data_IF_614052227096
#
_entry.id   IF_614052227096
#
_cell.length_a   1.000
_cell.length_b   1.000
_cell.length_c   1.000
_cell.angle_alpha   90.00
_cell.angle_beta   90.00
_cell.angle_gamma   90.00
#
_symmetry.space_group_name_H-M   'P 1'
#
loop_
_entity.id
_entity.type
_entity.pdbx_description
1 polymer ?
#
# COMPACT_ATOMS: atom_id res chain seq x y z
N UNK A 1 -3.71 20.18 -1.36
CA UNK A 1 -4.26 19.09 -1.65
C UNK A 1 -4.72 19.24 -3.67
N UNK A 2 -4.33 18.50 -4.48
CA UNK A 2 -4.87 18.88 -5.38
C UNK A 2 -6.79 18.47 -5.30
N UNK A 3 -6.94 18.33 -6.90
CA UNK A 3 -8.41 17.91 -7.14
C UNK A 3 -8.79 16.55 -7.17
N UNK A 4 -8.20 16.12 -6.13
CA UNK A 4 -8.38 14.19 -5.11
C UNK A 4 -9.19 14.13 -4.36
N UNK A 5 -10.06 13.12 -4.36
CA UNK A 5 -11.43 13.18 -3.64
C UNK A 5 -10.59 12.20 -2.33
N UNK A 6 -10.03 13.11 -1.50
CA UNK A 6 -9.31 12.57 -0.41
C UNK A 6 -10.15 11.25 0.51
N UNK A 7 -11.84 11.56 0.44
CA UNK A 7 -12.12 10.67 1.13
C UNK A 7 -12.06 9.04 0.41
N UNK A 8 -12.81 9.50 -0.82
CA UNK A 8 -12.86 8.16 -1.61
C UNK A 8 -11.29 7.64 -1.39
N UNK A 9 -9.99 8.06 -1.32
CA UNK A 9 -9.15 7.68 -1.77
C UNK A 9 -8.51 7.13 -0.32
N UNK A 10 -9.09 7.56 0.76
CA UNK A 10 -8.93 6.84 2.11
C UNK A 10 -9.74 5.83 2.46
N UNK A 11 -10.61 5.89 1.54
CA UNK A 11 -11.09 4.31 1.69
C UNK A 11 -10.73 3.19 1.15
N UNK A 12 -10.56 3.46 -0.59
CA UNK A 12 -9.64 2.74 -1.08
C UNK A 12 -8.54 2.17 -0.44
N UNK A 13 -7.58 3.51 0.37
CA UNK A 13 -6.65 2.63 1.40
C UNK A 13 -7.01 1.50 2.02
N UNK A 14 -8.43 1.90 3.25
CA UNK A 14 -8.60 1.04 3.96
C UNK A 14 -8.98 -0.29 3.38
N UNK A 15 -9.01 -0.67 2.09
CA UNK A 15 -9.63 -2.04 1.44
C UNK A 15 -8.29 -2.33 0.85
N UNK A 16 -7.59 -2.27 0.37
CA UNK A 16 -6.76 -2.24 -0.99
C UNK A 16 -5.98 -3.92 -0.66
N UNK A 17 -5.54 -4.25 0.81
CA UNK A 17 -5.02 -5.64 1.56
C UNK A 17 -5.93 -6.15 1.73
N UNK A 18 -7.42 -5.64 1.94
CA UNK A 18 -8.19 -6.80 2.75
C UNK A 18 -8.33 -8.38 1.97
N UNK A 19 -7.73 -8.78 0.65
CA UNK A 19 -8.13 -9.92 0.12
C UNK A 19 -7.14 -10.68 0.84
N UNK A 20 -5.78 -10.66 1.30
CA UNK A 20 -4.70 -10.51 2.57
C UNK A 20 -5.40 -11.70 3.13
N UNK A 21 -6.21 -11.62 3.75
CA UNK A 21 -7.46 -12.16 4.95
C UNK A 21 -7.25 -13.89 4.30
N UNK A 22 -7.39 -13.93 2.53
CA UNK A 22 -7.40 -15.05 2.35
C UNK A 22 -6.08 -15.55 2.06
N UNK A 23 -5.43 -14.82 0.93
CA UNK A 23 -4.29 -15.50 0.51
C UNK A 23 -2.94 -15.00 0.91
N UNK A 24 -3.34 -14.67 2.30
CA UNK A 24 -2.25 -14.40 3.23
C UNK A 24 -1.40 -13.06 2.63
N UNK A 25 -0.09 -12.53 3.25
CA UNK A 25 0.47 -11.61 3.37
C UNK A 25 2.18 -12.27 1.93
N UNK A 26 2.34 -11.66 0.94
CA UNK A 26 3.16 -12.48 0.11
C UNK A 26 4.66 -11.98 0.59
N UNK A 27 5.38 -12.44 0.95
CA UNK A 27 6.68 -11.55 1.17
C UNK A 27 7.61 -11.20 -0.46
N UNK A 28 7.16 -9.98 -0.31
CA UNK A 28 7.99 -8.67 -1.57
C UNK A 28 9.38 -9.71 -2.10
N UNK A 29 10.22 -10.74 -1.88
CA UNK A 29 11.18 -10.98 -2.54
C UNK A 29 10.61 -12.03 -3.14
N UNK A 30 9.35 -13.47 -2.61
CA UNK A 30 8.84 -14.06 -3.28
C UNK A 30 7.79 -13.25 -4.34
N UNK A 31 7.16 -12.73 -4.04
CA UNK A 31 6.18 -12.42 -5.47
C UNK A 31 7.03 -11.40 -6.16
N UNK A 32 8.29 -10.95 -6.91
CA UNK A 32 8.76 -10.27 -7.22
C UNK A 32 10.20 -11.51 -7.74
N UNK A 33 9.75 -12.55 -6.92
CA UNK A 33 10.92 -13.44 -7.84
C UNK A 33 11.58 -13.55 -9.05
N UNK A 34 10.19 -13.72 -9.80
CA UNK A 34 10.01 -14.10 -11.76
C UNK A 34 8.68 -13.60 -12.03
N UNK A 35 8.12 -12.89 -13.19
CA UNK A 35 7.36 -12.88 -13.61
C UNK A 35 5.97 -13.80 -13.28
N UNK A 36 6.52 -15.34 -13.71
CA UNK A 36 5.32 -16.24 -13.50
C UNK A 36 4.87 -16.03 -12.05
N UNK A 37 5.59 -15.96 -11.00
CA UNK A 37 4.50 -16.21 -9.83
C UNK A 37 4.04 -15.04 -9.52
N UNK A 38 4.53 -13.70 -10.01
CA UNK A 38 3.82 -12.20 -9.49
C UNK A 38 2.00 -12.58 -10.43
N UNK A 39 2.51 -13.35 -11.67
CA UNK A 39 0.99 -13.09 -12.27
C UNK A 39 0.39 -14.54 -11.98
N UNK A 40 0.74 -15.29 -11.00
CA UNK A 40 0.18 -16.73 -10.99
C UNK A 40 -0.46 -16.33 -9.31
N UNK A 41 0.60 -15.23 -8.73
CA UNK A 41 -0.50 -14.57 -7.29
C UNK A 41 -1.52 -13.76 -7.53
N UNK A 42 -1.23 -12.51 -9.01
CA UNK A 42 -2.39 -11.97 -9.39
C UNK A 42 -3.97 -12.60 -9.65
N UNK A 43 -3.84 -13.72 -10.31
CA UNK A 43 -4.47 -14.89 -10.35
C UNK A 43 -5.24 -15.04 -8.90
N UNK A 44 -4.36 -15.66 -7.82
CA UNK A 44 -5.13 -15.88 -6.82
C UNK A 44 -5.69 -14.59 -5.85
N UNK A 45 -5.17 -13.33 -6.28
CA UNK A 45 -5.69 -11.82 -5.80
C UNK A 45 -7.07 -12.12 -6.12
N UNK A 46 -7.18 -12.36 -7.68
CA UNK A 46 -8.50 -11.93 -8.41
C UNK A 46 -9.62 -13.24 -7.93
N UNK A 47 -9.07 -14.29 -7.55
CA UNK A 47 -10.00 -15.40 -7.23
C UNK A 47 -10.50 -15.15 -5.72
N UNK A 48 -9.68 -14.93 -4.81
CA UNK A 48 -9.80 -13.97 -3.71
C UNK A 48 -11.22 -12.95 -3.54
N UNK A 49 -10.85 -12.14 -4.33
CA UNK A 49 -11.48 -10.95 -4.37
C UNK A 49 -12.91 -11.20 -5.28
N UNK A 50 -13.42 -12.17 -5.88
CA UNK A 50 -14.79 -12.54 -6.55
C UNK A 50 -14.48 -13.37 -5.23
N UNK A 51 -14.17 -14.20 -4.39
CA UNK A 51 -14.95 -15.43 -3.24
C UNK A 51 -14.71 -14.18 -2.17
N UNK A 52 -14.55 -13.10 -1.61
CA UNK A 52 -15.36 -12.01 -0.64
C UNK A 52 -16.51 -11.47 -1.10
N UNK A 53 -16.16 -10.83 -2.47
CA UNK A 53 -17.74 -10.48 -3.49
C UNK A 53 -18.62 -11.23 -3.39
N UNK A 54 -18.70 -12.37 -3.73
CA UNK A 54 -19.34 -13.71 -3.60
C UNK A 54 -20.57 -13.66 -2.57
N UNK A 55 -19.61 -13.19 -1.11
CA UNK A 55 -19.95 -13.75 0.10
C UNK A 55 -21.31 -12.46 0.41
N UNK A 56 -20.93 -11.84 -0.31
CA UNK A 56 -22.51 -10.27 -0.13
C UNK A 56 -23.52 -10.16 -0.90
N UNK A 57 -24.47 -9.69 0.04
CA UNK A 57 -25.80 -9.80 -0.51
C UNK A 57 -25.54 -8.64 -1.64
N UNK A 58 -26.51 -9.06 -2.58
CA UNK A 58 -26.21 -8.06 -4.13
C UNK A 58 -26.22 -6.56 -3.92
N UNK A 59 -27.15 -5.61 -3.22
CA UNK A 59 -26.93 -4.59 -2.80
C UNK A 59 -25.93 -3.93 -2.17
N UNK A 60 -24.80 -4.65 -1.38
CA UNK A 60 -23.30 -4.37 -1.17
C UNK A 60 -22.24 -4.94 -1.95
N UNK A 61 -22.54 -6.09 -2.59
CA UNK A 61 -21.44 -6.44 -3.95
C UNK A 61 -21.16 -5.33 -5.20
N UNK A 62 -22.13 -4.61 -4.95
CA UNK A 62 -22.12 -3.86 -6.17
C UNK A 62 -21.39 -2.15 -5.65
N UNK A 63 -21.31 -2.14 -4.34
CA UNK A 63 -20.55 -0.93 -3.88
C UNK A 63 -19.26 -1.28 -3.73
N UNK A 64 -18.93 -2.87 -3.54
CA UNK A 64 -17.79 -3.04 -2.78
C UNK A 64 -16.91 -3.31 -3.51
N UNK A 65 -17.59 -3.92 -5.15
CA UNK A 65 -16.83 -4.12 -5.62
C UNK A 65 -15.71 -3.16 -6.30
N UNK A 66 -16.30 -1.96 -6.57
CA UNK A 66 -15.10 -0.93 -6.60
C UNK A 66 -14.12 -0.46 -5.63
N UNK A 67 -14.55 -1.10 -4.55
CA UNK A 67 -13.19 -0.87 -3.32
C UNK A 67 -12.18 -1.90 -3.49
N UNK A 68 -12.66 -3.29 -3.56
CA UNK A 68 -11.70 -4.66 -4.38
C UNK A 68 -10.97 -4.69 -5.39
N UNK A 69 -11.49 -4.15 -6.07
CA UNK A 69 -10.71 -3.99 -7.81
C UNK A 69 -10.80 -3.03 -8.12
N UNK A 70 -9.08 -2.37 -8.49
CA UNK A 70 -8.85 -1.51 -9.19
C UNK A 70 -9.82 -1.35 -10.44
N UNK A 71 -10.65 0.23 -10.76
CA UNK A 71 -11.24 0.64 -12.08
C UNK A 71 -10.29 1.15 -12.86
N UNK A 72 -10.62 1.23 -14.47
CA UNK A 72 -10.54 1.71 -14.89
C UNK A 72 -10.21 3.85 -14.71
N UNK A 73 -11.58 4.22 -14.08
CA UNK A 73 -12.40 5.43 -13.81
C UNK A 73 -11.82 5.96 -12.55
N UNK A 74 -11.04 4.64 -11.93
CA UNK A 74 -9.88 5.12 -10.21
C UNK A 74 -9.06 4.76 -10.91
N UNK A 75 -7.84 4.61 -11.56
CA UNK A 75 -6.99 4.27 -11.56
C UNK A 75 -5.83 5.42 -11.14
N UNK A 76 -6.19 6.45 -11.23
CA UNK A 76 -5.31 7.78 -10.68
C UNK A 76 -5.07 7.64 -9.23
N UNK A 77 -6.31 7.19 -8.44
CA UNK A 77 -6.26 7.05 -6.95
C UNK A 77 -6.24 5.72 -6.54
N UNK A 78 -5.63 4.86 -7.60
CA UNK A 78 -5.05 3.54 -6.96
C UNK A 78 -3.25 3.53 -7.06
N UNK A 79 -2.81 4.39 -7.51
CA UNK A 79 -1.40 5.22 -7.65
C UNK A 79 -1.23 6.04 -6.10
N UNK A 80 -2.02 6.60 -5.55
CA UNK A 80 -1.95 7.05 -4.89
C UNK A 80 -2.06 6.38 -3.61
N UNK A 81 -3.30 5.30 -3.36
CA UNK A 81 -2.84 4.36 -2.17
C UNK A 81 -2.03 2.99 -2.51
N UNK A 82 -0.82 3.08 -3.61
CA UNK A 82 0.07 2.10 -3.80
C UNK A 82 1.10 3.14 -3.11
N UNK A 83 1.59 4.80 -3.02
CA UNK A 83 1.96 5.60 -2.58
C UNK A 83 2.01 5.26 -1.67
N UNK A 84 1.34 5.42 -0.54
CA UNK A 84 0.58 5.44 1.08
C UNK A 84 0.84 4.35 1.34
N UNK A 85 0.76 2.93 0.76
CA UNK A 85 1.39 1.59 1.17
C UNK A 85 2.71 1.54 1.42
N UNK A 86 3.78 2.34 -0.04
CA UNK A 86 5.07 2.22 0.40
C UNK A 86 5.55 3.16 1.25
N UNK A 87 5.30 4.09 1.53
CA UNK A 87 5.44 5.49 2.59
C UNK A 87 4.62 4.41 4.00
N UNK A 88 3.77 3.64 4.28
CA UNK A 88 3.72 2.67 5.93
C UNK A 88 4.92 1.81 5.65
N UNK A 89 5.26 0.91 4.42
CA UNK A 89 6.50 0.20 4.59
C UNK A 89 7.43 0.67 5.07
N UNK A 90 7.96 1.80 4.44
CA UNK A 90 8.78 3.17 4.45
C UNK A 90 9.14 3.06 5.94
N UNK A 91 7.99 3.44 6.99
CA UNK A 91 7.76 4.11 8.34
C UNK A 91 8.22 2.78 9.02
N UNK A 92 7.86 1.65 8.45
CA UNK A 92 8.62 0.72 8.91
C UNK A 92 9.36 0.39 9.07
N UNK A 93 10.50 0.44 8.19
CA UNK A 93 12.14 0.34 8.16
C UNK A 93 12.41 1.15 9.18
N UNK A 94 12.14 2.26 9.21
CA UNK A 94 12.36 3.51 10.04
C UNK A 94 12.27 3.50 11.49
N UNK A 95 10.82 2.33 11.85
CA UNK A 95 10.69 1.95 13.23
C UNK A 95 11.62 0.66 13.54
N UNK A 96 12.15 -0.36 12.58
CA UNK A 96 12.42 -1.75 13.07
C UNK A 96 14.25 -1.55 13.67
N UNK A 97 14.80 0.12 12.43
CA UNK A 97 16.15 0.23 12.42
C UNK A 97 16.09 1.19 14.22
N UNK A 98 14.97 1.66 14.31
CA UNK A 98 15.32 2.50 15.62
C UNK A 98 15.08 1.29 17.11
N UNK A 99 14.83 0.09 16.77
CA UNK A 99 14.67 -0.86 17.59
C UNK A 99 15.65 -1.60 17.67
N UNK A 100 16.75 -1.41 16.68
CA UNK A 100 17.76 -1.93 16.57
C UNK A 100 17.91 -3.16 15.46
N UNK A 101 16.99 -3.48 14.42
CA UNK A 101 16.42 -4.20 13.64
C UNK A 101 17.17 -3.73 12.26
N UNK A 102 18.36 -4.42 11.54
CA UNK A 102 19.22 -4.11 10.58
C UNK A 102 18.57 -5.05 9.43
N UNK A 103 18.49 -5.64 9.62
CA UNK A 103 17.32 -6.47 8.46
C UNK A 103 17.20 -6.17 7.27
N UNK A 104 16.39 -4.98 7.66
CA UNK A 104 15.54 -3.72 6.43
C UNK A 104 16.24 -2.69 5.88
N UNK A 105 17.91 -2.31 6.07
CA UNK A 105 18.41 -1.98 5.86
C UNK A 105 18.58 -1.37 4.19
N UNK A 106 18.38 -2.38 3.68
CA UNK A 106 18.43 -2.24 1.94
C UNK A 106 16.90 -2.51 1.53
N UNK A 107 16.01 -2.72 2.37
CA UNK A 107 14.63 -2.37 1.55
C UNK A 107 13.85 -1.17 2.19
N UNK A 108 14.94 -0.13 3.12
CA UNK A 108 14.50 0.76 3.20
C UNK A 108 14.79 2.06 2.44
N UNK A 109 16.10 1.34 1.65
CA UNK A 109 16.86 2.36 0.10
C UNK A 109 15.81 2.15 -1.13
N UNK A 110 15.36 0.63 -0.51
CA UNK A 110 14.91 0.08 -2.01
C UNK A 110 13.69 1.20 -2.08
N UNK A 111 12.58 1.16 -1.09
CA UNK A 111 11.53 1.78 -0.98
C UNK A 111 11.09 3.15 -0.94
N UNK A 112 12.57 3.49 -0.53
CA UNK A 112 12.61 5.19 -0.60
C UNK A 112 12.64 5.54 -1.82
N UNK A 113 13.78 4.87 -3.01
CA UNK A 113 13.90 5.21 -4.46
C UNK A 113 12.61 5.14 -4.49
N UNK A 114 11.67 3.65 -4.51
CA UNK A 114 10.49 3.86 -5.39
C UNK A 114 9.54 4.29 -5.05
N UNK A 115 9.25 5.22 -4.02
CA UNK A 115 8.27 6.49 -3.69
C UNK A 115 8.51 7.51 -4.72
N UNK A 116 10.08 8.32 -4.50
CA UNK A 116 10.72 9.17 -5.95
C UNK A 116 9.94 8.68 -6.78
N UNK A 117 10.60 7.77 -7.37
CA UNK A 117 10.19 7.29 -9.00
C UNK A 117 8.84 7.52 -9.41
N UNK A 118 7.92 7.74 -8.87
CA UNK A 118 6.31 7.68 -8.15
C UNK A 118 6.18 9.14 -8.99
N UNK A 119 6.79 10.12 -8.46
CA UNK A 119 6.90 11.03 -9.05
C UNK A 119 5.09 11.93 -8.54
N UNK A 120 4.82 11.63 -7.24
CA UNK A 120 3.58 11.67 -6.82
C UNK A 120 3.62 12.94 -6.03
N UNK A 121 3.70 14.12 -6.28
CA UNK A 121 3.77 15.90 -5.65
C UNK A 121 3.33 15.78 -3.95
N UNK A 122 2.28 14.71 -3.54
CA UNK A 122 1.35 14.55 -2.21
C UNK A 122 2.47 13.83 -1.43
N UNK A 123 3.24 12.64 -1.86
CA UNK A 123 3.94 11.54 -1.32
C UNK A 123 5.10 12.45 -1.40
N UNK A 124 5.80 12.61 -2.16
CA UNK A 124 6.90 13.55 -1.69
C UNK A 124 6.66 15.19 -0.63
N UNK A 125 5.94 15.76 -0.76
CA UNK A 125 5.34 16.55 0.37
C UNK A 125 5.33 15.76 1.49
N UNK A 126 4.68 14.43 1.82
CA UNK A 126 4.79 14.20 2.82
C UNK A 126 5.30 13.41 3.49
N UNK A 127 7.04 13.11 2.41
CA UNK A 127 8.07 12.38 2.93
C UNK A 127 8.92 13.60 3.55
N UNK A 128 8.80 14.44 2.94
CA UNK A 128 9.85 15.92 3.40
C UNK A 128 9.04 15.93 4.80
N UNK A 129 7.97 16.51 5.11
CA UNK A 129 7.10 17.02 6.17
C UNK A 129 6.81 16.70 7.20
N UNK A 130 6.33 15.05 6.96
CA UNK A 130 6.17 14.31 8.21
C UNK A 130 6.92 13.07 8.28
N UNK A 131 7.97 12.84 7.71
CA UNK A 131 8.78 11.42 7.54
C UNK A 131 9.64 11.89 8.68
N UNK A 132 10.17 12.86 8.58
CA UNK A 132 11.65 13.42 10.10
C UNK A 132 10.71 12.92 11.36
N UNK A 133 9.90 13.36 11.44
CA UNK A 133 9.05 12.74 12.99
C UNK A 133 9.11 11.28 13.28
N UNK A 134 9.07 10.42 12.76
CA UNK A 134 9.49 9.28 12.56
C UNK A 134 10.77 8.54 13.07
N UNK A 135 11.99 9.72 12.83
CA UNK A 135 13.17 9.20 13.10
C UNK A 135 13.63 9.84 14.39
N UNK A 136 12.68 10.79 15.26
CA UNK A 136 12.69 11.17 16.68
C UNK A 136 12.15 10.06 17.56
N UNK A 137 13.02 9.89 18.59
CA UNK A 137 12.75 9.76 19.94
C UNK A 137 11.11 10.52 20.44
N UNK A 138 10.78 9.45 21.91
CA UNK A 138 9.27 10.57 22.13
C UNK A 138 9.95 11.41 23.08
N UNK A 139 11.15 11.72 23.16
CA UNK A 139 11.53 12.58 24.34
C UNK A 139 12.01 13.79 22.82
N UNK A 140 12.47 13.86 22.05
CA UNK A 140 12.80 14.56 21.27
C UNK A 140 11.41 15.54 20.66
N UNK A 141 10.18 14.60 20.82
CA UNK A 141 8.76 14.93 20.08
C UNK A 141 8.02 15.73 21.03
N UNK A 142 8.57 16.61 21.99
CA UNK A 142 8.01 17.43 22.74
C UNK A 142 8.17 18.81 22.66
#
# INVERSE_FOLDING_TARGET
>A
GGDINAERLAVLGMYHDVTEIITGDMPTPVKYYSPYIRNAYKEVEQVANEQMLSGLPEVLRIRYQGLLLETENEAGLWEYVKAADRISAYIKCIEEKKMGNSDFLEAEKTIYNSIRDMKIKEADYYMKEYIPAFFKTLDESK
#
